data_IF_928397681238
#
_entry.id   IF_928397681238
#
_cell.length_a   1.000
_cell.length_b   1.000
_cell.length_c   1.000
_cell.angle_alpha   90.00
_cell.angle_beta   90.00
_cell.angle_gamma   90.00
#
_symmetry.space_group_name_H-M   'P 1'
#
loop_
_entity.id
_entity.type
_entity.pdbx_description
1 polymer ?
#
# COMPACT_ATOMS: atom_id res chain seq x y z
N UNK A 1 9.47 11.08 -18.30
CA UNK A 1 8.91 11.09 -17.11
C UNK A 1 7.90 10.68 -16.69
N UNK A 2 7.21 9.93 -17.07
CA UNK A 2 5.71 9.30 -16.53
C UNK A 2 6.90 7.55 -16.07
N UNK A 3 7.20 7.10 -16.61
CA UNK A 3 7.66 5.90 -16.47
C UNK A 3 8.43 5.84 -14.99
N UNK A 4 9.27 6.67 -14.55
CA UNK A 4 10.65 6.54 -13.63
C UNK A 4 8.85 6.83 -12.31
N UNK A 5 8.05 7.41 -12.86
CA UNK A 5 7.33 8.34 -11.74
C UNK A 5 6.23 6.38 -11.62
N UNK A 6 6.08 6.15 -12.66
CA UNK A 6 5.08 4.79 -12.23
C UNK A 6 6.07 3.61 -12.03
N UNK A 7 7.25 3.18 -12.23
CA UNK A 7 8.69 2.66 -11.57
C UNK A 7 8.63 2.65 -9.84
N UNK A 8 8.60 3.97 -9.71
CA UNK A 8 8.98 4.73 -8.12
C UNK A 8 7.50 4.00 -7.41
N UNK A 9 5.79 4.20 -7.88
CA UNK A 9 4.78 3.78 -7.34
C UNK A 9 5.05 2.76 -7.24
N UNK A 10 5.24 1.64 -8.30
CA UNK A 10 5.17 0.19 -8.00
C UNK A 10 6.13 -0.60 -6.84
N UNK A 11 7.23 0.25 -7.47
CA UNK A 11 8.74 -0.50 -6.04
C UNK A 11 8.09 0.53 -4.65
N UNK A 12 7.12 0.90 -4.40
CA UNK A 12 6.64 1.99 -3.47
C UNK A 12 5.71 0.63 -2.97
N UNK A 13 4.55 0.39 -3.65
CA UNK A 13 3.48 -0.68 -3.41
C UNK A 13 4.35 -1.97 -2.90
N UNK A 14 5.35 -2.78 -3.37
CA UNK A 14 6.09 -3.55 -2.94
C UNK A 14 6.67 -3.45 -1.83
N UNK A 15 7.15 -2.45 -1.15
CA UNK A 15 7.90 -1.88 0.23
C UNK A 15 6.46 -1.91 1.07
N UNK A 16 5.06 -1.47 0.47
CA UNK A 16 4.17 -1.33 1.76
C UNK A 16 3.64 -2.61 1.94
N UNK A 17 3.85 -3.60 0.76
CA UNK A 17 3.29 -5.31 1.04
C UNK A 17 4.43 -6.13 1.97
N UNK A 18 5.90 -5.58 1.92
CA UNK A 18 6.71 -6.22 2.49
C UNK A 18 6.52 -6.15 3.51
N UNK A 19 6.44 -4.61 4.05
CA UNK A 19 5.91 -4.18 5.51
C UNK A 19 4.96 -4.36 6.12
N UNK A 20 3.76 -4.32 5.49
CA UNK A 20 2.90 -5.23 6.44
C UNK A 20 2.71 -6.24 6.40
N UNK A 21 3.54 -7.91 5.86
CA UNK A 21 3.73 -8.27 6.08
C UNK A 21 4.67 -8.90 7.36
N UNK A 22 5.65 -8.05 7.32
CA UNK A 22 6.48 -7.59 8.31
C UNK A 22 6.09 -7.78 9.66
N UNK A 23 5.37 -6.22 9.49
CA UNK A 23 4.32 -6.01 11.00
C UNK A 23 3.07 -7.19 11.42
N UNK A 24 2.47 -7.83 10.24
CA UNK A 24 1.71 -9.39 10.22
C UNK A 24 2.31 -10.28 11.40
N UNK A 25 3.88 -10.02 10.87
CA UNK A 25 4.95 -11.19 11.94
C UNK A 25 5.27 -11.02 12.96
N UNK A 26 5.24 -9.27 13.50
CA UNK A 26 5.01 -9.23 14.79
C UNK A 26 4.30 -9.69 15.52
N UNK A 27 5.34 -11.04 16.45
CA UNK A 27 4.11 -11.23 17.96
C UNK A 27 4.29 -10.62 18.98
N UNK A 28 3.44 -10.32 19.68
CA UNK A 28 3.54 -8.96 20.96
C UNK A 28 3.55 -9.67 21.74
N UNK A 29 5.24 -9.11 22.24
CA UNK A 29 6.59 -9.37 23.30
C UNK A 29 6.14 -8.33 24.29
N UNK A 30 5.45 -8.60 25.44
CA UNK A 30 5.17 -7.63 26.21
C UNK A 30 4.96 -5.83 26.20
N UNK A 31 6.24 -5.26 25.52
CA UNK A 31 5.31 -3.75 25.15
C UNK A 31 5.02 -3.80 23.81
N UNK A 32 5.11 -5.02 22.66
CA UNK A 32 5.57 -4.98 21.96
C UNK A 32 3.84 -4.93 20.71
N UNK A 33 2.56 -5.13 21.55
CA UNK A 33 1.47 -4.85 21.14
C UNK A 33 1.03 -3.51 20.97
N UNK A 34 1.03 -2.37 21.65
CA UNK A 34 1.36 -0.98 21.40
C UNK A 34 2.18 -1.00 19.96
N UNK A 35 3.41 -1.52 20.40
CA UNK A 35 4.37 -0.87 18.52
C UNK A 35 3.60 -0.98 17.53
N UNK A 36 2.83 -2.54 17.44
CA UNK A 36 2.18 -2.75 16.67
C UNK A 36 1.23 -2.11 15.44
N UNK A 37 0.58 -1.64 16.38
CA UNK A 37 -0.97 -0.32 16.53
C UNK A 37 0.06 0.48 15.71
N UNK A 38 0.79 1.22 16.48
CA UNK A 38 2.18 2.64 15.97
C UNK A 38 2.52 1.64 14.26
N UNK A 39 3.19 0.89 13.88
CA UNK A 39 3.81 0.62 13.06
C UNK A 39 2.02 0.21 11.63
N UNK A 40 1.09 -0.10 11.65
CA UNK A 40 -0.30 -0.11 11.37
C UNK A 40 -0.61 1.55 11.58
N UNK A 41 -0.28 2.31 11.91
CA UNK A 41 -0.85 3.56 11.60
C UNK A 41 0.13 4.64 10.88
N UNK A 42 1.58 4.34 10.81
CA UNK A 42 2.86 4.70 10.08
C UNK A 42 2.57 4.05 8.90
N UNK A 43 2.37 2.97 8.72
CA UNK A 43 1.66 2.19 7.59
C UNK A 43 0.63 2.53 6.41
N UNK A 44 -0.24 3.37 6.92
CA UNK A 44 -1.33 3.47 6.65
C UNK A 44 -1.13 5.00 6.12
N UNK A 45 -0.42 5.84 6.93
CA UNK A 45 0.26 7.20 6.45
C UNK A 45 1.05 7.12 5.42
N UNK A 46 1.74 6.13 5.19
CA UNK A 46 2.50 5.65 3.83
C UNK A 46 1.54 5.60 2.98
N UNK A 47 0.66 4.51 3.54
CA UNK A 47 -0.41 4.11 2.02
C UNK A 47 -0.75 4.83 1.48
N UNK A 48 -2.11 6.05 2.12
CA UNK A 48 -2.47 7.10 1.67
C UNK A 48 -1.97 8.10 0.19
N UNK A 49 -0.55 8.40 0.64
CA UNK A 49 0.11 9.11 -0.52
C UNK A 49 0.73 8.21 -1.56
N UNK A 50 0.85 7.28 -1.18
CA UNK A 50 1.18 6.02 -2.58
C UNK A 50 0.24 6.00 -3.59
N UNK A 51 -0.99 5.65 -2.79
CA UNK A 51 -2.54 5.44 -3.46
C UNK A 51 -2.83 6.69 -4.30
N UNK A 52 -2.77 7.69 -3.71
CA UNK A 52 -3.09 9.33 -4.45
C UNK A 52 -2.31 9.10 -5.84
N UNK A 53 -0.68 9.08 -5.74
CA UNK A 53 0.10 8.84 -6.59
C UNK A 53 -0.29 8.01 -7.69
N UNK A 54 -0.93 6.68 -7.28
CA UNK A 54 -1.36 5.58 -8.07
C UNK A 54 -2.69 6.33 -8.75
N UNK A 55 -3.67 6.66 -8.29
CA UNK A 55 -4.75 7.75 -9.00
C UNK A 55 -4.70 8.66 -9.73
N UNK A 56 -3.54 9.28 -9.30
CA UNK A 56 -2.75 10.72 -9.90
C UNK A 56 -1.98 10.33 -11.22
N UNK A 57 -1.40 9.67 -11.71
CA UNK A 57 -0.81 8.93 -12.81
C UNK A 57 -1.86 8.40 -13.42
N UNK A 58 -2.87 7.50 -13.19
CA UNK A 58 -4.35 7.08 -14.15
C UNK A 58 -5.06 7.95 -14.98
N UNK A 59 -5.16 8.94 -14.10
CA UNK A 59 -6.03 10.18 -14.42
C UNK A 59 -4.81 11.62 -15.17
N UNK A 60 -3.91 11.61 -14.54
CA UNK A 60 -3.17 12.95 -15.27
C UNK A 60 -2.39 12.48 -16.38
N UNK A 61 -1.82 11.32 -16.42
CA UNK A 61 -0.91 10.66 -17.20
C UNK A 61 -1.36 9.63 -18.33
N UNK A 62 -1.41 9.66 -19.44
CA UNK A 62 -1.56 9.16 -20.87
C UNK A 62 -0.24 8.19 -20.41
N UNK A 63 -0.52 7.04 -19.60
CA UNK A 63 0.25 5.95 -19.62
C UNK A 63 -0.08 4.82 -20.91
N UNK A 64 1.36 4.40 -21.91
CA UNK A 64 0.97 3.25 -22.56
C UNK A 64 0.38 2.09 -22.23
N UNK A 65 0.02 1.32 -23.15
CA UNK A 65 -1.59 0.75 -22.70
C UNK A 65 -1.00 -0.69 -21.82
N UNK A 66 0.52 -0.42 -21.77
CA UNK A 66 1.05 -2.17 -21.02
C UNK A 66 1.17 -1.59 -19.33
N UNK A 67 2.17 -0.10 -19.71
CA UNK A 67 2.32 0.59 -17.99
C UNK A 67 1.34 0.94 -17.49
N UNK A 68 -0.04 1.50 -18.77
CA UNK A 68 -1.62 1.63 -17.75
C UNK A 68 -2.46 0.34 -17.44
N UNK A 69 -1.92 -0.93 -17.54
CA UNK A 69 -2.26 -2.04 -17.37
C UNK A 69 -1.71 -1.91 -15.94
N UNK A 70 -0.64 -2.54 -16.03
CA UNK A 70 0.17 -2.61 -14.86
C UNK A 70 0.04 -1.68 -13.78
N UNK A 71 -0.29 -0.20 -13.81
CA UNK A 71 -0.58 0.53 -12.86
C UNK A 71 -1.89 0.40 -11.98
N UNK A 72 -3.03 -0.10 -12.92
CA UNK A 72 -4.41 -0.39 -13.11
C UNK A 72 -4.62 -1.93 -11.91
N UNK A 73 -3.43 -2.96 -12.11
CA UNK A 73 -3.72 -3.55 -11.64
C UNK A 73 -3.05 -3.63 -10.01
N UNK A 74 -2.12 -2.71 -9.63
CA UNK A 74 -1.29 -2.59 -8.94
C UNK A 74 -2.15 -1.93 -7.81
N UNK A 75 -2.72 -0.40 -8.58
CA UNK A 75 -3.92 0.11 -7.59
C UNK A 75 -4.66 -0.65 -7.28
N UNK A 76 -5.36 -1.80 -8.18
CA UNK A 76 -6.96 -2.08 -7.55
C UNK A 76 -5.94 -3.12 -6.21
N UNK A 77 -5.08 -4.24 -6.49
CA UNK A 77 -4.68 -4.90 -5.40
C UNK A 77 -4.24 -4.35 -4.19
N UNK A 78 -3.26 -2.86 -4.66
CA UNK A 78 -3.18 -1.94 -3.02
C UNK A 78 -4.78 -1.61 -2.68
N UNK A 79 -5.94 -1.23 -3.15
CA UNK A 79 -6.86 -1.41 -2.81
C UNK A 79 -7.56 -2.15 -1.93
N UNK A 80 -7.69 -3.50 -2.85
CA UNK A 80 -8.33 -4.81 -2.16
C UNK A 80 -7.52 -5.23 -1.05
N UNK A 81 -6.02 -5.07 -0.92
CA UNK A 81 -5.43 -5.02 0.53
C UNK A 81 -5.53 -4.28 1.99
N UNK A 82 -6.25 -2.68 1.35
CA UNK A 82 -6.09 -1.92 2.48
C UNK A 82 -7.60 -2.10 2.96
N UNK A 83 -8.59 -2.47 1.89
CA UNK A 83 -10.08 -3.01 2.27
C UNK A 83 -10.14 -4.19 3.30
N UNK A 84 -9.19 -5.07 3.18
CA UNK A 84 -9.06 -6.54 3.47
C UNK A 84 -8.33 -6.59 5.02
N UNK A 85 -7.37 -5.71 4.90
CA UNK A 85 -7.00 -5.05 6.07
C UNK A 85 -7.96 -4.47 7.15
N UNK A 86 -8.46 -3.62 6.57
CA UNK A 86 -9.69 -2.52 7.44
C UNK A 86 -11.06 -3.93 7.52
N UNK A 87 -11.11 -4.89 7.08
CA UNK A 87 -11.94 -5.79 7.25
C UNK A 87 -11.93 -6.39 8.15
N UNK A 88 -10.24 -7.48 8.80
CA UNK A 88 -9.79 -8.00 9.23
C UNK A 88 -9.84 -7.08 10.74
N UNK A 89 -9.51 -5.83 10.86
CA UNK A 89 -9.18 -5.17 11.89
C UNK A 89 -11.19 -5.33 12.83
N UNK A 90 -11.98 -4.71 11.66
CA UNK A 90 -12.88 -4.37 11.84
C UNK A 90 -13.67 -6.26 12.74
N UNK A 91 -13.50 -6.71 12.21
CA UNK A 91 -13.78 -8.04 12.28
C UNK A 91 -12.71 -8.78 13.49
N UNK A 92 -11.90 -8.20 14.23
CA UNK A 92 -11.36 -8.23 14.82
C UNK A 92 -11.31 -7.10 16.21
N UNK A 93 -12.18 -6.81 15.93
CA UNK A 93 -12.49 -5.04 17.12
C UNK A 93 -13.74 -5.33 17.59
#
# INVERSE_FOLDING_TARGET
MSKAIAAAYVVAVLILMVAASRIGWLRCENFGCMGIGVAWFAWSMAFMPVLAVGAALRWRCALGPTLGKVVRVFLWAQVAVGVALLATWVARA
#
